data_IF_646425187337
#
_entry.id   IF_646425187337
#
_cell.length_a   1.000
_cell.length_b   1.000
_cell.length_c   1.000
_cell.angle_alpha   90.00
_cell.angle_beta   90.00
_cell.angle_gamma   90.00
#
_symmetry.space_group_name_H-M   'P 1'
#
loop_
_entity.id
_entity.type
_entity.pdbx_description
1 polymer ?
#
# COMPACT_ATOMS: atom_id res chain seq x y z
N UNK A 1 10.10 0.66 -1.47
CA UNK A 1 10.16 0.84 0.51
C UNK A 1 11.62 1.71 0.53
N UNK A 2 11.24 2.60 1.72
CA UNK A 2 11.97 3.74 2.31
C UNK A 2 12.32 3.70 3.56
N UNK A 3 13.83 3.34 3.27
CA UNK A 3 14.36 3.58 4.29
C UNK A 3 15.20 5.03 5.58
N UNK A 4 14.35 6.24 4.57
CA UNK A 4 14.36 7.75 5.27
C UNK A 4 13.20 7.82 6.38
N UNK A 5 12.00 7.02 6.21
CA UNK A 5 10.78 7.11 7.06
C UNK A 5 11.09 6.82 8.40
N UNK A 6 10.69 7.14 9.54
CA UNK A 6 10.52 6.42 10.80
C UNK A 6 10.39 4.84 10.83
N UNK A 7 10.86 4.49 12.30
CA UNK A 7 10.56 2.71 12.10
C UNK A 7 9.43 2.21 12.33
N UNK A 8 8.67 3.34 13.34
CA UNK A 8 7.16 3.02 13.36
C UNK A 8 6.25 3.99 12.39
N UNK A 9 6.80 4.31 11.10
CA UNK A 9 5.96 4.31 10.31
C UNK A 9 5.72 3.05 9.81
N UNK A 10 4.40 3.07 9.21
CA UNK A 10 4.09 1.60 8.67
C UNK A 10 4.46 1.08 7.01
N UNK A 11 5.29 2.57 6.61
CA UNK A 11 6.41 2.05 5.07
C UNK A 11 7.42 2.10 5.69
N UNK A 12 7.83 2.02 6.57
CA UNK A 12 9.14 2.15 7.15
C UNK A 12 10.01 0.02 6.66
N UNK A 13 11.36 0.46 5.55
CA UNK A 13 11.51 -0.49 5.61
C UNK A 13 12.61 -1.08 6.33
N UNK A 14 12.73 -1.92 7.28
CA UNK A 14 14.14 -2.48 8.26
C UNK A 14 15.02 -3.02 7.65
N UNK A 15 15.32 -3.31 6.07
CA UNK A 15 16.66 -4.20 5.63
C UNK A 15 16.04 -3.63 3.84
N UNK A 16 17.31 -3.42 3.17
CA UNK A 16 17.45 -2.77 1.94
C UNK A 16 18.00 -4.69 0.99
N UNK A 17 18.14 -5.48 2.04
CA UNK A 17 18.66 -6.52 1.45
C UNK A 17 17.26 -7.48 1.92
N UNK A 18 17.24 -8.43 0.85
CA UNK A 18 16.81 -9.40 0.47
C UNK A 18 17.29 -10.69 1.25
N UNK A 19 16.23 -10.58 2.85
CA UNK A 19 16.80 -11.47 3.55
C UNK A 19 15.14 -12.74 3.58
N UNK A 20 15.53 -14.17 3.38
CA UNK A 20 14.21 -14.65 3.87
C UNK A 20 13.29 -14.79 4.58
N UNK A 21 13.26 -13.83 5.33
CA UNK A 21 12.96 -13.56 6.65
C UNK A 21 12.32 -11.77 6.86
N UNK A 22 12.30 -10.99 5.81
CA UNK A 22 11.21 -9.97 5.62
C UNK A 22 10.33 -9.75 4.73
N UNK A 23 9.13 -9.68 5.49
CA UNK A 23 7.79 -9.49 4.17
C UNK A 23 8.26 -8.22 3.75
N UNK A 24 8.88 -7.57 3.01
CA UNK A 24 8.71 -6.49 1.75
C UNK A 24 7.50 -6.29 1.20
N UNK A 25 6.54 -5.19 2.09
CA UNK A 25 6.16 -5.13 1.39
C UNK A 25 5.70 -3.84 0.63
N UNK A 26 5.35 -3.22 -1.08
CA UNK A 26 5.51 -2.49 -1.94
C UNK A 26 3.60 -2.15 -1.92
N UNK A 27 3.47 -1.10 -1.71
CA UNK A 27 2.24 -0.32 -2.03
C UNK A 27 2.18 0.93 -3.16
N UNK A 28 1.40 0.98 -3.60
CA UNK A 28 1.18 2.73 -4.17
C UNK A 28 0.87 3.25 -3.72
N UNK A 29 2.15 4.59 -3.40
CA UNK A 29 1.89 5.70 -2.25
C UNK A 29 2.66 6.97 -3.03
N UNK A 30 2.32 7.84 -3.23
CA UNK A 30 2.78 9.44 -3.47
C UNK A 30 3.28 10.18 -2.32
N UNK A 31 4.30 11.45 -2.44
CA UNK A 31 4.33 12.20 -2.00
C UNK A 31 3.61 13.70 -2.17
N UNK A 32 2.82 13.58 -3.16
CA UNK A 32 1.78 14.50 -3.34
C UNK A 32 0.25 14.81 -2.87
N UNK A 33 0.38 15.50 -2.21
CA UNK A 33 -0.48 15.47 -1.19
C UNK A 33 -2.23 15.68 -1.58
N UNK A 34 -2.96 14.69 -0.73
CA UNK A 34 -4.45 14.17 -1.20
C UNK A 34 -4.25 12.66 -1.62
N UNK A 35 -3.58 12.10 -1.91
CA UNK A 35 -3.26 10.37 -2.52
C UNK A 35 -2.81 10.31 -3.81
N UNK A 36 -2.73 9.26 -4.41
CA UNK A 36 -1.75 8.15 -5.58
C UNK A 36 -3.16 8.23 -6.86
N UNK A 37 -2.88 7.93 -8.03
CA UNK A 37 -3.67 7.27 -8.80
C UNK A 37 -3.22 5.88 -8.80
N UNK A 38 -3.89 4.66 -8.85
CA UNK A 38 -3.17 3.59 -8.42
C UNK A 38 -3.92 2.87 -9.73
N UNK A 39 -2.97 1.64 -10.14
CA UNK A 39 -4.26 0.88 -11.20
C UNK A 39 -4.12 -0.45 -11.05
N UNK A 40 -5.70 -0.96 -10.62
CA UNK A 40 -6.03 -2.19 -10.17
C UNK A 40 -5.88 -3.39 -11.34
N UNK A 41 -5.66 -4.76 -10.49
CA UNK A 41 -5.85 -5.84 -11.44
C UNK A 41 -6.74 -6.23 -13.09
N UNK A 42 -7.27 -5.55 -12.96
CA UNK A 42 -8.39 -5.18 -14.45
C UNK A 42 -8.17 -4.10 -15.07
N UNK A 43 -6.78 -3.50 -14.95
CA UNK A 43 -6.19 -2.20 -15.17
C UNK A 43 -7.24 -0.97 -15.35
N UNK A 44 -8.25 -0.91 -14.51
CA UNK A 44 -8.93 -0.17 -14.46
C UNK A 44 -7.60 1.08 -13.41
N UNK A 45 -8.02 2.55 -14.08
CA UNK A 45 -7.00 3.61 -12.74
C UNK A 45 -7.89 4.31 -11.55
N UNK A 46 -7.80 4.03 -10.64
CA UNK A 46 -8.59 4.85 -9.58
C UNK A 46 -7.29 6.37 -8.39
N UNK A 47 -8.43 6.89 -8.38
CA UNK A 47 -7.57 8.01 -7.42
C UNK A 47 -7.95 7.13 -5.78
N UNK A 48 -6.64 7.42 -5.04
CA UNK A 48 -6.74 6.66 -3.85
C UNK A 48 -6.50 8.05 -3.04
N UNK A 49 -7.82 8.29 -2.23
CA UNK A 49 -7.08 9.28 -1.29
C UNK A 49 -6.14 8.96 -0.19
N UNK A 50 -5.50 9.72 0.68
CA UNK A 50 -4.35 10.17 2.06
C UNK A 50 -5.38 9.31 2.78
N UNK A 51 -6.18 9.68 3.09
CA UNK A 51 -7.30 9.75 3.64
C UNK A 51 -8.19 8.11 4.17
N UNK A 52 -7.95 6.86 3.21
CA UNK A 52 -8.43 5.79 2.59
C UNK A 52 -8.45 4.79 4.28
N UNK A 53 -9.43 4.19 4.60
CA UNK A 53 -9.25 3.33 5.77
C UNK A 53 -8.10 2.04 5.47
N UNK A 54 -7.45 2.24 6.21
CA UNK A 54 -6.13 1.08 5.57
C UNK A 54 -6.81 -0.20 5.86
N UNK A 55 -7.52 -1.28 6.24
CA UNK A 55 -8.47 -2.21 6.04
C UNK A 55 -8.74 -2.65 4.91
N UNK A 56 -9.53 -0.77 4.46
CA UNK A 56 -9.77 -1.36 2.87
C UNK A 56 -8.36 -1.05 1.86
N UNK A 57 -7.23 -0.41 2.17
CA UNK A 57 -6.31 -0.38 1.31
C UNK A 57 -5.62 -1.77 1.35
N UNK A 58 -5.84 -2.71 2.12
CA UNK A 58 -4.98 -3.68 2.29
C UNK A 58 -5.71 -4.99 1.62
N UNK A 59 -6.93 -4.65 1.79
CA UNK A 59 -8.05 -5.45 1.10
C UNK A 59 -7.77 -5.43 -0.28
N UNK A 60 -7.52 -3.96 -0.80
CA UNK A 60 -7.64 -4.16 -2.24
C UNK A 60 -6.21 -5.05 -2.92
N UNK A 61 -5.05 -5.14 -1.92
CA UNK A 61 -4.12 -6.06 -2.42
C UNK A 61 -4.04 -7.26 -2.12
N UNK A 62 -5.36 -7.77 -1.82
CA UNK A 62 -5.31 -9.92 -1.19
C UNK A 62 -6.18 -10.28 -2.79
N UNK A 63 -5.41 -11.38 -2.82
CA UNK A 63 -5.73 -12.00 -3.43
C UNK A 63 -6.85 -13.05 -3.49
N UNK A 64 -7.31 -13.15 -1.82
CA UNK A 64 -8.11 -14.14 -0.76
C UNK A 64 -9.90 -14.31 -1.83
N UNK A 65 -10.39 -13.23 -1.97
CA UNK A 65 -11.04 -13.11 -2.93
C UNK A 65 -12.71 -12.90 -2.17
N UNK A 66 -12.62 -12.67 -0.11
CA UNK A 66 -13.36 -12.74 0.70
C UNK A 66 -13.38 -11.20 1.27
N UNK A 67 -12.66 -10.47 0.79
CA UNK A 67 -12.36 -8.91 1.58
C UNK A 67 -13.94 -8.18 1.54
N UNK A 68 -14.92 -7.46 2.71
CA UNK A 68 -15.43 -6.60 2.04
C UNK A 68 -14.50 -4.84 1.79
N UNK A 69 -14.93 -5.18 0.85
CA UNK A 69 -14.17 -3.37 0.43
C UNK A 69 -15.17 -2.40 0.26
N UNK A 70 -15.22 -1.30 1.18
CA UNK A 70 -15.79 -0.16 1.13
C UNK A 70 -15.24 0.88 -0.22
N UNK A 71 -15.96 1.58 0.01
CA UNK A 71 -15.76 2.94 -1.21
C UNK A 71 -13.90 3.10 -1.28
N UNK A 72 -12.92 3.42 -1.87
CA UNK A 72 -11.72 3.68 -2.40
C UNK A 72 -11.58 4.73 -3.41
#
# INVERSE_FOLDING_TARGET
CDTTLDSDDIMYCGSTQITDDQTVTASARSFHTGGVNATLGDASVRFISENIDLGVWQALNTIKGNEVIGDF
#
